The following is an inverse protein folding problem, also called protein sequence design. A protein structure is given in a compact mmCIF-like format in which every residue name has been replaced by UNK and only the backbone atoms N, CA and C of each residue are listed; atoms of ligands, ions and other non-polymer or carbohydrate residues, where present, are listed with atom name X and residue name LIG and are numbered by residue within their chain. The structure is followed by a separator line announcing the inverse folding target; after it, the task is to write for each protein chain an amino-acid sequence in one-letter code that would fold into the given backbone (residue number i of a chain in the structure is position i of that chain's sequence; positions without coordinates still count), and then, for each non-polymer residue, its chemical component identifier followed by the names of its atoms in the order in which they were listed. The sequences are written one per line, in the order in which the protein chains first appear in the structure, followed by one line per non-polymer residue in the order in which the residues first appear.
data_IF_786700782398
#
_entry.id   IF_786700782398
#
_cell.length_a   1.000
_cell.length_b   1.000
_cell.length_c   1.000
_cell.angle_alpha   90.00
_cell.angle_beta   90.00
_cell.angle_gamma   90.00
#
_symmetry.space_group_name_H-M   'P 1'
#
loop_
_entity.id
_entity.type
_entity.pdbx_description
1 polymer ?
#
# COMPACT_ATOMS: atom_id res chain seq x y z
N UNK A 1 8.86 71.27 37.37
CA UNK A 1 7.78 70.58 36.25
C UNK A 1 6.84 69.10 37.63
N UNK A 2 5.50 69.91 37.68
CA UNK A 2 4.77 68.77 38.37
C UNK A 2 4.29 68.08 37.58
N UNK A 3 4.81 66.32 37.42
CA UNK A 3 4.22 65.27 36.38
C UNK A 3 2.87 65.13 36.38
N UNK A 4 2.03 64.69 34.97
CA UNK A 4 0.78 64.41 35.06
C UNK A 4 -0.23 63.27 36.19
N UNK A 5 -0.81 63.94 36.54
CA UNK A 5 -1.50 62.78 38.03
C UNK A 5 -2.32 61.82 37.28
N UNK A 6 -1.81 60.73 37.09
CA UNK A 6 -2.35 59.88 36.23
C UNK A 6 -3.75 59.37 37.44
N UNK A 7 -5.04 59.46 36.89
CA UNK A 7 -6.65 59.19 37.69
C UNK A 7 -6.21 58.01 38.06
N UNK A 8 -6.74 57.76 39.65
CA UNK A 8 -7.01 56.52 40.05
C UNK A 8 -7.58 55.44 39.19
N UNK A 9 -8.88 56.02 38.14
CA UNK A 9 -9.77 54.87 37.58
C UNK A 9 -8.47 54.33 36.48
N UNK A 10 -8.36 55.28 35.74
CA UNK A 10 -6.88 54.65 34.83
C UNK A 10 -6.20 53.06 35.81
N UNK A 11 -5.54 53.58 36.36
CA UNK A 11 -4.83 52.86 37.09
C UNK A 11 -5.25 51.74 37.47
N UNK A 12 -6.99 51.39 37.78
CA UNK A 12 -7.56 50.30 37.53
C UNK A 12 -7.88 49.31 37.04
N UNK A 13 -8.05 50.52 35.11
CA UNK A 13 -8.39 49.70 34.14
C UNK A 13 -7.13 49.41 33.55
N UNK A 14 -6.03 49.93 33.66
CA UNK A 14 -4.68 49.16 32.97
C UNK A 14 -4.26 48.13 33.88
N UNK A 15 -4.85 47.79 35.51
CA UNK A 15 -4.47 46.81 35.77
C UNK A 15 -5.53 45.48 35.72
N UNK A 16 -7.07 46.01 35.61
CA UNK A 16 -7.58 44.81 35.11
C UNK A 16 -7.53 44.24 33.85
N UNK A 17 -7.02 45.20 32.70
CA UNK A 17 -6.35 45.02 31.50
C UNK A 17 -4.91 44.16 31.65
N UNK A 18 -4.32 43.85 32.87
CA UNK A 18 -2.78 43.27 32.73
C UNK A 18 -3.35 41.68 33.66
N UNK A 19 -4.39 41.97 34.36
CA UNK A 19 -5.34 40.31 34.55
C UNK A 19 -6.03 39.77 33.48
N UNK A 20 -6.44 40.38 32.81
CA UNK A 20 -7.10 39.54 31.56
C UNK A 20 -6.17 39.09 30.70
N UNK A 21 -5.19 39.50 30.86
CA UNK A 21 -3.66 38.87 30.21
C UNK A 21 -3.02 37.41 30.63
N UNK A 22 -3.33 37.41 31.86
CA UNK A 22 -3.07 36.43 33.06
C UNK A 22 -1.22 36.71 33.35
N UNK A 23 -1.21 38.12 33.36
CA UNK A 23 0.08 38.77 33.59
C UNK A 23 0.15 39.13 35.29
N UNK A 24 1.66 39.15 36.41
CA UNK A 24 1.51 39.36 37.53
C UNK A 24 1.26 41.56 37.51
N UNK A 25 0.28 41.53 38.25
CA UNK A 25 0.23 42.95 37.79
C UNK A 25 1.04 43.59 39.21
N UNK A 26 2.30 44.29 38.27
CA UNK A 26 3.95 45.13 39.18
C UNK A 26 3.28 46.73 38.93
N UNK A 27 3.91 47.57 39.95
CA UNK A 27 4.07 48.71 39.53
C UNK A 27 4.66 48.98 38.34
N UNK A 28 5.74 48.28 37.56
CA UNK A 28 6.17 48.49 36.43
C UNK A 28 5.42 47.97 35.36
N UNK A 29 4.62 47.33 35.54
CA UNK A 29 3.79 46.63 34.74
C UNK A 29 2.40 47.73 34.34
N UNK A 30 1.97 48.26 35.55
CA UNK A 30 1.37 49.10 35.35
C UNK A 30 1.49 50.36 34.77
N UNK A 31 2.85 50.81 34.98
CA UNK A 31 3.43 51.77 34.04
C UNK A 31 3.51 51.33 32.69
N UNK A 32 4.08 50.50 32.53
CA UNK A 32 3.94 50.16 31.16
C UNK A 32 2.85 50.51 30.25
N UNK A 33 1.65 50.06 30.95
CA UNK A 33 0.67 50.12 30.20
C UNK A 33 -0.22 51.85 30.24
N UNK A 34 0.62 52.11 31.24
CA UNK A 34 -0.17 53.75 31.33
C UNK A 34 1.15 54.84 30.46
N UNK A 35 1.92 54.40 30.28
CA UNK A 35 3.09 55.41 29.69
C UNK A 35 3.63 56.14 30.44
N UNK A 36 3.11 56.34 31.72
CA UNK A 36 3.78 57.22 32.59
C UNK A 36 3.30 57.00 34.05
N UNK A 37 3.80 57.71 35.41
CA UNK A 37 3.38 57.85 36.45
C UNK A 37 4.72 56.63 37.60
N UNK A 38 4.53 57.33 38.97
CA UNK A 38 5.55 56.62 39.78
C UNK A 38 5.01 54.65 40.08
N UNK A 39 5.76 53.66 39.86
CA UNK A 39 5.06 52.39 39.78
C UNK A 39 5.06 52.28 41.16
N UNK A 40 5.61 52.57 42.52
CA UNK A 40 4.62 52.64 44.01
C UNK A 40 3.57 53.19 44.29
N UNK A 41 3.38 54.04 44.02
CA UNK A 41 1.67 54.72 43.77
C UNK A 41 0.76 53.83 43.16
N UNK A 42 1.07 53.78 41.67
CA UNK A 42 0.68 52.31 40.93
C UNK A 42 0.34 51.13 41.50
N UNK A 43 0.83 50.81 42.18
CA UNK A 43 0.97 49.33 42.76
C UNK A 43 -0.09 49.48 44.28
N UNK A 44 0.02 50.76 44.56
CA UNK A 44 -0.19 50.96 46.11
C UNK A 44 -2.15 51.25 45.35
N UNK A 45 -2.18 51.83 44.40
CA UNK A 45 -3.71 52.01 43.84
C UNK A 45 -4.36 51.00 44.25
N UNK A 46 -3.27 49.84 42.98
CA UNK A 46 -4.18 48.23 42.41
C UNK A 46 -4.50 47.89 43.71
N UNK A 47 -3.48 47.76 44.34
CA UNK A 47 -3.47 46.60 45.86
C UNK A 47 -4.36 47.38 46.63
N UNK A 48 -4.87 48.23 46.98
CA UNK A 48 -6.27 49.28 47.85
C UNK A 48 -7.44 48.85 46.79
N UNK A 49 -7.56 49.06 45.49
CA UNK A 49 -8.55 48.11 45.20
C UNK A 49 -8.79 46.84 45.37
N UNK A 50 -7.89 46.08 44.72
CA UNK A 50 -8.06 44.32 44.92
C UNK A 50 -8.47 43.99 46.52
N UNK A 51 -7.66 44.63 47.62
CA UNK A 51 -8.18 44.75 48.93
C UNK A 51 -9.73 45.01 49.14
N UNK A 52 -10.44 45.85 48.52
CA UNK A 52 -11.88 46.42 48.74
C UNK A 52 -12.54 45.77 48.12
N UNK A 53 -12.23 45.14 46.84
CA UNK A 53 -12.95 44.02 46.00
C UNK A 53 -13.39 42.87 46.29
N UNK A 54 -11.80 42.31 47.38
CA UNK A 54 -11.53 40.90 48.56
C UNK A 54 -12.77 41.48 49.64
N UNK A 55 -12.77 42.38 49.75
CA UNK A 55 -13.85 42.36 51.28
C UNK A 55 -15.43 42.27 50.98
N UNK A 56 -15.81 43.00 49.69
CA UNK A 56 -16.50 42.54 49.16
C UNK A 56 -17.52 41.06 48.99
N UNK A 57 -16.73 40.28 48.59
CA UNK A 57 -17.03 39.27 47.60
C UNK A 57 -17.41 37.73 48.16
N UNK A 58 -16.41 37.59 49.39
CA UNK A 58 -16.09 36.20 49.63
C UNK A 58 -16.53 35.92 51.56
N UNK A 59 -17.64 36.13 52.56
CA UNK A 59 -17.55 35.98 53.44
C UNK A 59 -19.33 35.47 53.73
N UNK A 60 -20.06 36.18 52.74
CA UNK A 60 -21.40 36.19 52.71
C UNK A 60 -21.93 35.16 51.66
N UNK A 61 -21.52 34.63 50.87
CA UNK A 61 -21.63 33.71 50.01
C UNK A 61 -22.22 32.36 50.35
N UNK A 62 -22.42 31.51 51.79
CA UNK A 62 -23.26 30.79 52.12
C UNK A 62 -24.28 30.63 51.74
N UNK A 63 -24.90 29.54 50.34
CA UNK A 63 -25.89 29.16 50.43
C UNK A 63 -26.77 28.68 51.53
N UNK A 64 -28.26 29.41 51.93
CA UNK A 64 -28.88 28.71 52.87
C UNK A 64 -29.34 27.65 52.25
N UNK A 65 -29.29 27.04 53.70
CA UNK A 65 -29.26 25.37 53.90
C UNK A 65 -30.46 24.80 52.89
N UNK A 66 -31.57 25.53 52.90
CA UNK A 66 -32.83 24.99 51.69
C UNK A 66 -31.94 25.01 50.83
N UNK A 67 -31.20 25.91 50.16
CA UNK A 67 -30.80 25.76 48.63
C UNK A 67 -29.75 25.19 48.44
N UNK A 68 -29.08 23.96 49.92
CA UNK A 68 -27.77 23.63 49.65
C UNK A 68 -28.82 22.00 49.37
N UNK A 69 -29.71 22.01 50.35
CA UNK A 69 -30.82 20.91 50.08
C UNK A 69 -30.85 20.36 48.84
N UNK A 70 -31.91 21.29 47.91
CA UNK A 70 -31.95 21.45 46.78
C UNK A 70 -30.95 21.49 46.07
N UNK A 71 -29.66 21.66 45.73
CA UNK A 71 -28.69 21.23 45.14
C UNK A 71 -28.48 19.95 45.01
N UNK A 72 -28.16 19.39 46.26
CA UNK A 72 -27.95 17.77 46.61
C UNK A 72 -28.99 16.81 45.84
N UNK A 73 -30.03 17.73 45.89
CA UNK A 73 -31.21 16.57 45.58
C UNK A 73 -31.14 17.12 44.11
N UNK A 74 -30.80 18.04 43.39
CA UNK A 74 -30.63 17.94 42.27
C UNK A 74 -29.35 17.07 41.39
N UNK A 75 -28.30 17.18 42.31
CA UNK A 75 -27.36 16.12 41.76
C UNK A 75 -27.05 14.94 41.63
N UNK A 76 -28.25 14.04 42.83
CA UNK A 76 -28.99 12.92 43.19
C UNK A 76 -29.39 13.02 41.62
N UNK A 77 -30.37 13.25 41.54
CA UNK A 77 -31.52 13.15 40.32
C UNK A 77 -30.43 13.07 38.79
N UNK A 78 -29.62 14.05 39.01
CA UNK A 78 -29.02 14.33 37.63
C UNK A 78 -28.12 13.00 37.55
N UNK A 79 -27.21 12.37 38.56
CA UNK A 79 -26.61 11.17 38.61
C UNK A 79 -27.52 10.10 38.36
N UNK A 80 -28.70 10.15 38.92
CA UNK A 80 -29.73 8.33 39.10
C UNK A 80 -29.96 8.63 37.38
N UNK A 81 -30.21 9.89 36.73
CA UNK A 81 -30.75 9.64 35.22
C UNK A 81 -29.25 9.49 34.62
N UNK A 82 -28.25 9.92 34.72
CA UNK A 82 -27.29 10.33 33.99
C UNK A 82 -27.29 8.40 34.00
N UNK A 83 -26.66 7.69 34.55
CA UNK A 83 -25.96 6.28 35.06
C UNK A 83 -26.66 5.09 34.11
N UNK A 84 -27.67 5.01 34.06
CA UNK A 84 -28.82 4.28 33.31
C UNK A 84 -28.56 4.33 31.51
N UNK A 85 -28.54 5.66 31.47
CA UNK A 85 -28.51 6.41 29.80
C UNK A 85 -26.79 5.64 29.59
N UNK A 86 -26.24 6.00 30.23
CA UNK A 86 -24.79 5.29 29.83
C UNK A 86 -24.59 4.16 29.87
N UNK A 87 -25.29 3.69 30.78
CA UNK A 87 -25.29 1.53 30.53
C UNK A 87 -25.98 1.17 29.26
N UNK A 88 -26.67 1.91 28.95
CA UNK A 88 -27.68 1.70 27.95
C UNK A 88 -26.87 1.84 26.75
N UNK A 89 -26.11 3.20 26.32
CA UNK A 89 -25.47 3.85 25.48
C UNK A 89 -24.23 2.42 25.62
N UNK A 90 -23.34 2.40 26.04
CA UNK A 90 -22.51 1.11 25.85
C UNK A 90 -22.70 -0.33 26.19
N UNK A 91 -24.50 -0.48 26.35
CA UNK A 91 -24.58 -2.12 25.52
C UNK A 91 -24.73 -1.91 24.47
N UNK A 92 -25.46 -1.01 23.97
CA UNK A 92 -25.70 -0.38 22.38
C UNK A 92 -24.38 -0.88 21.39
N UNK A 93 -23.73 0.36 21.92
CA UNK A 93 -22.07 0.58 21.37
C UNK A 93 -21.91 -1.17 21.33
N UNK A 94 -21.44 -1.54 22.36
CA UNK A 94 -20.97 -3.27 22.83
C UNK A 94 -21.57 -4.08 21.71
N UNK A 95 -23.32 -3.73 21.50
CA UNK A 95 -23.91 -5.29 20.66
C UNK A 95 -23.70 -4.67 18.94
N UNK A 96 -23.36 -3.49 18.50
CA UNK A 96 -23.15 -2.71 17.57
C UNK A 96 -21.73 -3.37 16.93
N UNK A 97 -20.77 -3.20 17.71
CA UNK A 97 -19.35 -3.78 17.74
C UNK A 97 -19.59 -4.93 17.74
N UNK A 98 -19.79 -5.95 18.27
CA UNK A 98 -19.97 -7.33 18.15
C UNK A 98 -20.85 -7.55 16.73
N UNK A 99 -22.05 -7.65 16.90
CA UNK A 99 -22.21 -7.36 15.12
C UNK A 99 -21.90 -7.41 14.06
N UNK A 100 -20.93 -6.14 14.20
CA UNK A 100 -19.95 -6.04 13.14
C UNK A 100 -19.15 -6.59 12.73
N UNK A 101 -18.19 -7.05 14.23
CA UNK A 101 -17.38 -8.56 14.17
C UNK A 101 -17.48 -9.70 13.62
N UNK A 102 -19.00 -9.87 13.74
CA UNK A 102 -19.90 -10.84 13.56
C UNK A 102 -19.75 -11.23 11.91
N UNK A 103 -20.43 -10.40 11.20
CA UNK A 103 -20.43 -9.68 10.17
C UNK A 103 -18.89 -9.32 9.18
N UNK A 104 -18.22 -8.86 9.90
CA UNK A 104 -16.69 -8.92 8.72
C UNK A 104 -15.81 -10.45 9.28
N UNK A 105 -16.19 -11.05 10.44
CA UNK A 105 -15.64 -12.20 10.69
C UNK A 105 -16.22 -13.84 9.74
N UNK A 106 -17.41 -13.78 8.99
CA UNK A 106 -18.19 -13.96 8.33
C UNK A 106 -18.04 -13.65 6.77
N UNK A 107 -17.84 -13.00 6.17
CA UNK A 107 -16.79 -12.11 5.26
C UNK A 107 -15.72 -12.82 4.97
N UNK A 108 -15.17 -12.33 5.84
CA UNK A 108 -13.49 -12.98 5.81
C UNK A 108 -13.16 -14.54 5.47
N UNK A 109 -14.14 -15.33 5.90
CA UNK A 109 -14.17 -16.94 5.98
C UNK A 109 -14.62 -16.98 4.77
N UNK A 110 -15.62 -16.53 4.15
CA UNK A 110 -16.04 -16.64 3.25
C UNK A 110 -15.39 -16.08 1.69
N UNK A 111 -14.65 -14.69 2.04
CA UNK A 111 -13.23 -14.78 1.49
C UNK A 111 -12.06 -15.77 1.35
N UNK A 112 -11.58 -16.24 2.49
CA UNK A 112 -11.01 -17.01 2.76
C UNK A 112 -10.99 -18.49 1.75
N UNK A 113 -12.62 -18.88 2.01
CA UNK A 113 -12.87 -19.96 1.64
C UNK A 113 -12.90 -20.04 -0.51
N UNK A 114 -12.93 -19.01 -0.85
CA UNK A 114 -13.26 -18.55 -1.94
C UNK A 114 -11.69 -18.58 -2.94
N UNK A 115 -10.97 -17.62 -2.16
CA UNK A 115 -9.57 -17.89 -2.14
C UNK A 115 -9.17 -19.11 -2.62
N UNK A 116 -9.12 -19.73 -1.17
CA UNK A 116 -8.28 -21.37 -0.86
C UNK A 116 -9.22 -22.25 -2.10
N UNK A 117 -10.23 -21.95 -2.68
CA UNK A 117 -10.66 -22.90 -3.57
C UNK A 117 -10.44 -22.22 -5.56
N UNK A 118 -10.14 -21.05 -5.58
CA UNK A 118 -9.36 -20.55 -6.69
C UNK A 118 -7.79 -20.48 -6.46
N UNK A 119 -7.02 -21.03 -5.65
CA UNK A 119 -5.88 -21.50 -5.47
C UNK A 119 -5.88 -23.48 -6.04
N UNK A 120 -6.63 -24.18 -5.39
CA UNK A 120 -7.09 -25.24 -6.24
C UNK A 120 -7.00 -25.34 -7.78
N UNK A 121 -8.02 -24.39 -8.13
CA UNK A 121 -7.95 -24.44 -9.33
C UNK A 121 -6.48 -24.04 -10.31
N UNK A 122 -6.06 -22.69 -9.77
CA UNK A 122 -5.12 -22.70 -10.41
C UNK A 122 -4.04 -23.75 -10.21
N UNK A 123 -3.95 -24.19 -9.29
CA UNK A 123 -2.80 -25.46 -9.24
C UNK A 123 -2.89 -26.55 -10.18
N UNK A 124 -4.67 -27.13 -10.97
CA UNK A 124 -5.10 -28.13 -11.91
C UNK A 124 -4.26 -27.42 -12.80
N UNK A 125 -4.51 -25.79 -12.63
CA UNK A 125 -4.76 -25.41 -14.63
C UNK A 125 -2.89 -25.60 -14.59
N UNK A 126 -2.09 -25.24 -13.33
CA UNK A 126 -0.86 -25.43 -13.41
C UNK A 126 -0.39 -26.99 -14.10
N UNK A 127 -0.69 -27.62 -13.37
CA UNK A 127 -0.57 -29.22 -13.56
C UNK A 127 -1.07 -29.93 -15.14
N UNK A 128 -1.87 -29.45 -15.72
CA UNK A 128 -2.05 -29.91 -16.99
C UNK A 128 -1.38 -28.80 -17.88
N UNK A 129 -0.95 -27.48 -17.38
CA UNK A 129 0.51 -26.92 -18.25
C UNK A 129 1.18 -27.29 -18.44
N UNK A 130 1.59 -28.12 -17.21
CA UNK A 130 2.93 -28.82 -17.16
C UNK A 130 3.44 -30.29 -17.82
N UNK A 131 1.75 -31.06 -17.68
CA UNK A 131 1.65 -31.80 -18.77
C UNK A 131 1.25 -31.54 -20.24
N UNK A 132 1.10 -30.78 -20.77
CA UNK A 132 1.12 -30.58 -22.05
C UNK A 132 2.43 -29.98 -22.74
N UNK A 133 3.08 -29.20 -21.73
CA UNK A 133 4.29 -28.71 -22.04
C UNK A 133 5.34 -30.02 -21.85
N UNK A 134 5.47 -31.44 -21.38
CA UNK A 134 6.38 -32.33 -21.02
C UNK A 134 5.47 -32.99 -22.51
N UNK A 135 3.87 -33.48 -22.89
CA UNK A 135 3.68 -34.37 -24.12
C UNK A 135 4.55 -33.08 -25.64
N UNK A 136 4.40 -31.96 -25.52
CA UNK A 136 4.96 -30.95 -26.82
C UNK A 136 6.08 -31.54 -26.52
N UNK A 137 7.26 -30.99 -25.70
CA UNK A 137 8.84 -31.12 -25.47
C UNK A 137 8.86 -32.96 -25.92
N UNK A 138 8.52 -33.79 -25.88
CA UNK A 138 8.53 -34.99 -26.03
C UNK A 138 8.39 -35.25 -27.45
N UNK A 139 7.46 -34.86 -27.72
CA UNK A 139 6.88 -34.70 -29.24
C UNK A 139 8.21 -33.92 -30.56
N UNK A 140 8.48 -32.99 -29.85
CA UNK A 140 9.94 -31.53 -30.42
C UNK A 140 10.96 -32.75 -30.24
N UNK A 141 11.25 -33.35 -29.48
CA UNK A 141 12.77 -34.24 -29.19
C UNK A 141 12.21 -35.49 -30.04
N UNK A 142 11.02 -36.00 -30.44
CA UNK A 142 11.21 -37.76 -30.80
C UNK A 142 11.18 -36.90 -32.74
N UNK A 143 10.57 -35.81 -33.10
CA UNK A 143 10.35 -35.35 -34.65
C UNK A 143 11.53 -34.61 -34.91
N UNK A 144 12.70 -34.07 -33.75
CA UNK A 144 14.00 -33.32 -33.92
C UNK A 144 14.62 -34.74 -34.64
N UNK A 145 14.79 -35.97 -33.77
CA UNK A 145 15.45 -37.52 -34.22
C UNK A 145 14.60 -38.32 -35.54
N UNK A 146 13.39 -38.02 -35.63
CA UNK A 146 13.24 -38.27 -36.81
C UNK A 146 13.68 -37.81 -37.92
N UNK A 147 14.04 -36.15 -38.13
CA UNK A 147 14.63 -35.85 -38.99
C UNK A 147 15.64 -35.58 -39.39
N UNK A 148 16.83 -35.71 -38.01
CA UNK A 148 18.19 -36.22 -38.33
C UNK A 148 18.44 -37.63 -39.03
N UNK A 149 17.18 -38.64 -38.82
CA UNK A 149 17.44 -39.42 -39.42
C UNK A 149 17.33 -39.53 -41.05
N UNK A 150 16.26 -39.03 -41.47
CA UNK A 150 15.78 -38.64 -43.04
C UNK A 150 16.87 -38.15 -43.43
N UNK A 151 17.32 -36.73 -42.76
CA UNK A 151 18.48 -36.03 -42.90
C UNK A 151 19.79 -37.15 -43.56
N UNK A 152 20.28 -38.13 -42.35
CA UNK A 152 21.00 -38.82 -42.73
C UNK A 152 20.96 -40.10 -43.79
N UNK A 153 19.69 -40.36 -43.68
CA UNK A 153 19.13 -41.68 -44.92
C UNK A 153 19.22 -40.76 -46.39
N UNK A 154 18.77 -39.55 -46.40
CA UNK A 154 19.23 -39.07 -47.43
C UNK A 154 20.50 -38.50 -48.12
N UNK A 155 21.52 -38.29 -46.99
CA UNK A 155 23.02 -38.35 -47.47
C UNK A 155 23.97 -39.79 -48.05
N UNK A 156 22.78 -40.88 -47.57
CA UNK A 156 23.65 -41.92 -48.10
C UNK A 156 23.02 -42.38 -49.02
N UNK A 157 21.80 -42.00 -49.25
CA UNK A 157 20.96 -42.19 -50.64
C UNK A 157 21.71 -41.31 -52.14
N UNK A 158 22.13 -39.86 -51.39
CA UNK A 158 22.52 -39.08 -52.37
C UNK A 158 24.19 -39.60 -52.38
N UNK A 159 24.56 -40.38 -51.52
CA UNK A 159 26.07 -40.78 -51.92
C UNK A 159 25.76 -41.93 -53.09
N UNK A 160 24.55 -43.00 -52.38
CA UNK A 160 24.56 -44.28 -53.62
C UNK A 160 24.52 -43.91 -55.16
N UNK A 161 23.10 -42.79 -55.10
CA UNK A 161 23.11 -42.35 -56.23
C UNK A 161 24.60 -41.77 -57.01
N UNK A 162 25.07 -40.81 -56.69
CA UNK A 162 26.59 -40.23 -57.47
C UNK A 162 27.30 -41.33 -57.46
N UNK A 163 27.57 -42.56 -56.83
CA UNK A 163 27.91 -44.09 -57.19
C UNK A 163 27.96 -44.75 -58.12
N UNK A 164 26.44 -44.96 -58.35
CA UNK A 164 26.02 -45.71 -59.51
C UNK A 164 25.94 -44.77 -60.42
N UNK A 165 25.95 -43.15 -60.68
CA UNK A 165 26.12 -42.56 -61.64
C UNK A 165 27.59 -42.37 -62.31
N UNK A 166 28.39 -43.03 -61.73
CA UNK A 166 30.05 -42.71 -61.97
C UNK A 166 30.27 -44.16 -62.35
N UNK A 167 29.43 -45.25 -62.11
CA UNK A 167 29.76 -46.75 -62.54
C UNK A 167 28.76 -46.56 -63.88
N UNK A 168 27.61 -46.13 -63.58
CA UNK A 168 26.91 -46.07 -65.14
C UNK A 168 27.74 -45.61 -66.68
N UNK A 169 28.57 -44.08 -66.01
CA UNK A 169 29.44 -43.82 -66.93
C UNK A 169 30.60 -44.53 -66.89
N UNK A 170 30.69 -45.02 -66.33
CA UNK A 170 32.45 -45.94 -67.03
C UNK A 170 31.69 -47.35 -67.68
N UNK A 171 30.56 -47.80 -67.28
CA UNK A 171 29.87 -48.42 -68.20
C UNK A 171 29.68 -48.37 -69.39
N UNK A 172 29.33 -46.98 -69.58
CA UNK A 172 29.19 -46.14 -70.84
C UNK A 172 29.68 -46.72 -71.85
N UNK A 173 31.26 -45.81 -70.94
CA UNK A 173 32.66 -45.59 -71.64
C UNK A 173 33.19 -46.45 -72.06
N UNK A 174 32.94 -47.93 -70.75
CA UNK A 174 33.56 -49.15 -72.05
C UNK A 174 33.19 -49.67 -72.83
N UNK A 175 31.75 -49.41 -72.93
CA UNK A 175 30.69 -50.58 -73.92
C UNK A 175 31.09 -49.64 -75.33
N UNK A 176 31.46 -48.50 -75.36
CA UNK A 176 31.43 -47.37 -76.60
C UNK A 176 33.08 -47.81 -76.85
N UNK A 177 33.95 -48.10 -75.96
CA UNK A 177 35.68 -48.65 -76.63
C UNK A 177 35.44 -50.07 -76.97
N UNK A 178 34.53 -51.41 -76.56
CA UNK A 178 34.38 -52.20 -77.01
C UNK A 178 33.51 -52.17 -78.53
N UNK A 179 33.02 -51.13 -78.76
CA UNK A 179 32.30 -50.74 -79.67
C UNK A 179 33.08 -50.41 -81.25
N UNK A 180 33.95 -49.76 -80.64
CA UNK A 180 35.20 -48.90 -81.59
C UNK A 180 35.95 -50.20 -81.72
N UNK A 181 36.09 -51.33 -80.69
CA UNK A 181 37.22 -52.37 -81.17
C UNK A 181 36.76 -53.30 -82.05
N UNK A 182 35.33 -53.41 -81.71
CA UNK A 182 34.66 -54.18 -82.29
C UNK A 182 34.80 -53.96 -84.00
N UNK A 183 34.44 -52.59 -84.43
CA UNK A 183 34.67 -51.85 -85.67
C UNK A 183 35.89 -51.63 -86.20
N UNK A 184 37.25 -51.93 -85.33
CA UNK A 184 38.66 -51.66 -85.82
C UNK A 184 39.18 -53.25 -86.43
N UNK A 185 38.31 -54.26 -86.05
CA UNK A 185 38.86 -55.94 -85.89
C UNK A 185 37.65 -55.62 -87.26
N UNK A 186 37.17 -55.75 -87.79
CA UNK A 186 36.00 -55.82 -88.39
C UNK A 186 36.74 -55.33 -89.97
N UNK A 187 37.53 -53.67 -89.87
CA UNK A 187 37.96 -53.12 -90.71
C UNK A 187 39.50 -54.06 -91.09
N UNK A 188 39.89 -54.61 -90.33
CA UNK A 188 41.21 -55.05 -90.41
C UNK A 188 41.04 -56.56 -90.99
N UNK A 189 40.23 -57.18 -90.81
CA UNK A 189 39.80 -58.71 -91.68
C UNK A 189 39.09 -58.29 -93.28
N UNK A 190 38.48 -57.55 -93.14
CA UNK A 190 38.28 -56.88 -94.70
C UNK A 190 39.61 -56.27 -95.48
N UNK A 191 40.66 -55.77 -94.81
CA UNK A 191 42.20 -55.33 -95.38
C UNK A 191 42.86 -56.26 -95.67
N UNK A 192 42.89 -57.27 -94.83
CA UNK A 192 43.40 -58.57 -95.24
C UNK A 192 42.93 -60.21 -96.30
N UNK A 193 41.82 -59.72 -96.92
CA UNK A 193 41.14 -60.38 -97.84
C UNK A 193 41.33 -59.99 -98.87
N UNK A 194 42.81 -58.60 -99.53
CA UNK A 194 42.60 -57.97 -101.24
C UNK A 194 44.21 -57.88 -100.96
#
# INVERSE_FOLDING_TARGET
MRPAEIANQEIIEAGKKLQSTGKNITGYGLRRVLGAGDPKRLKFVWDEYVSKDKSETNDDLRLPAELEDLVIELEKNIVEQVRPIAIQLYDGALKAAQRQVSETSRELKQLKSEIEAEILDANAIIEDLEQRLTDASQRLAATSEELKQSQEARYEFERQAITLEAEVKHLRENSTYEELMKRIVALESRGHNG
#
